data_IF_086732077811
#
_entry.id   IF_086732077811
#
_cell.length_a   1.000
_cell.length_b   1.000
_cell.length_c   1.000
_cell.angle_alpha   90.00
_cell.angle_beta   90.00
_cell.angle_gamma   90.00
#
_symmetry.space_group_name_H-M   'P 1'
#
loop_
_entity.id
_entity.type
_entity.pdbx_description
1 polymer ?
#
# COMPACT_ATOMS: atom_id res chain seq x y z
N UNK A 1 51.53 -7.52 -16.42
CA UNK A 1 50.72 -6.99 -16.99
C UNK A 1 49.22 -6.86 -16.84
N UNK A 2 48.89 -8.43 -17.32
CA UNK A 2 47.68 -8.99 -17.38
C UNK A 2 46.76 -9.20 -15.63
N UNK A 3 47.79 -9.15 -14.83
CA UNK A 3 46.95 -9.35 -13.21
C UNK A 3 46.54 -7.94 -12.75
N UNK A 4 47.15 -7.11 -13.23
CA UNK A 4 46.74 -5.51 -12.50
C UNK A 4 45.66 -5.27 -13.41
N UNK A 5 45.49 -5.36 -15.01
CA UNK A 5 43.88 -5.06 -15.70
C UNK A 5 43.05 -5.74 -14.94
N UNK A 6 43.05 -6.94 -14.43
CA UNK A 6 42.16 -7.86 -13.97
C UNK A 6 41.90 -7.60 -12.53
N UNK A 7 42.73 -7.04 -11.14
CA UNK A 7 42.44 -6.22 -10.14
C UNK A 7 41.61 -4.82 -10.50
N UNK A 8 42.17 -4.05 -11.39
CA UNK A 8 41.47 -3.03 -12.09
C UNK A 8 39.85 -2.81 -12.36
N UNK A 9 39.85 -4.22 -13.43
CA UNK A 9 38.32 -4.32 -13.78
C UNK A 9 37.30 -5.32 -12.29
N UNK A 10 38.11 -6.21 -11.98
CA UNK A 10 37.34 -6.69 -10.33
C UNK A 10 37.37 -4.76 -9.33
N UNK A 11 38.27 -4.44 -9.55
CA UNK A 11 37.69 -3.33 -8.85
C UNK A 11 36.84 -2.56 -8.89
N UNK A 12 36.73 -2.18 -10.35
CA UNK A 12 35.69 -0.88 -10.83
C UNK A 12 34.25 -1.84 -10.94
N UNK A 13 33.95 -3.08 -10.71
CA UNK A 13 32.73 -3.87 -11.01
C UNK A 13 32.42 -3.91 -9.38
N UNK A 14 33.11 -3.43 -8.21
CA UNK A 14 32.81 -3.66 -6.87
C UNK A 14 32.65 -2.13 -6.90
N UNK A 15 32.67 -1.15 -7.26
CA UNK A 15 32.66 0.51 -6.85
C UNK A 15 30.74 0.32 -7.87
N UNK A 16 30.36 -0.35 -8.54
CA UNK A 16 29.16 -0.10 -9.16
C UNK A 16 28.32 -1.27 -8.72
N UNK A 17 28.56 -1.75 -7.38
CA UNK A 17 27.73 -2.81 -6.64
C UNK A 17 27.81 -1.76 -5.46
N UNK A 18 28.10 -1.05 -4.92
CA UNK A 18 28.30 0.11 -3.98
C UNK A 18 27.70 1.08 -3.84
N UNK A 19 26.98 1.54 -5.32
CA UNK A 19 26.26 2.89 -5.44
C UNK A 19 25.04 2.48 -6.05
N UNK A 20 24.62 0.84 -6.04
CA UNK A 20 23.41 1.01 -5.41
C UNK A 20 22.53 1.31 -4.46
N UNK A 21 22.05 2.88 -4.18
CA UNK A 21 21.67 3.04 -3.22
C UNK A 21 21.09 1.88 -2.89
N UNK A 22 20.80 1.36 -2.04
CA UNK A 22 19.85 0.31 -1.35
C UNK A 22 19.33 1.13 -0.62
N UNK A 23 18.31 1.46 -1.41
CA UNK A 23 17.39 2.30 -1.41
C UNK A 23 16.81 2.48 0.01
N UNK A 24 17.33 3.78 0.89
CA UNK A 24 17.38 3.67 2.10
C UNK A 24 15.67 3.20 2.33
N UNK A 25 15.47 2.15 2.91
CA UNK A 25 13.94 1.74 3.53
C UNK A 25 13.36 2.87 4.13
N UNK A 26 13.16 4.27 3.69
CA UNK A 26 12.83 5.26 4.50
C UNK A 26 11.37 5.22 4.38
N UNK A 27 10.79 4.85 3.27
CA UNK A 27 9.65 4.98 3.10
C UNK A 27 8.65 3.16 3.87
N UNK A 28 9.66 2.14 4.69
CA UNK A 28 8.75 1.20 5.37
C UNK A 28 8.17 1.79 6.50
N UNK A 29 8.63 3.21 6.84
CA UNK A 29 7.72 4.22 8.07
C UNK A 29 6.21 4.02 7.46
N UNK A 30 6.58 4.15 5.80
CA UNK A 30 5.30 4.71 5.43
C UNK A 30 3.95 3.48 5.12
N UNK A 31 4.68 2.22 5.03
CA UNK A 31 3.77 1.40 4.95
C UNK A 31 3.23 1.43 5.92
N UNK A 32 1.40 1.34 5.30
CA UNK A 32 -0.14 1.31 6.15
C UNK A 32 0.07 2.18 6.77
N UNK A 33 0.32 3.45 6.47
CA UNK A 33 0.10 4.87 7.56
C UNK A 33 -0.31 5.78 6.36
N UNK A 34 -0.41 5.63 5.23
CA UNK A 34 -1.05 6.23 3.79
C UNK A 34 -2.49 6.29 3.56
N UNK A 35 -3.08 6.23 4.42
CA UNK A 35 -4.74 6.58 4.98
C UNK A 35 -5.40 7.55 3.86
N UNK A 36 -4.73 8.33 3.31
CA UNK A 36 -4.91 9.45 2.22
C UNK A 36 -5.36 8.97 0.89
N UNK A 37 -4.71 7.89 0.06
CA UNK A 37 -4.69 6.93 -0.76
C UNK A 37 -6.41 6.01 -0.80
N UNK A 38 -7.07 6.21 0.63
CA UNK A 38 -7.69 5.02 0.54
C UNK A 38 -9.19 5.44 -0.73
N UNK A 39 -9.86 6.94 -0.73
CA UNK A 39 -10.63 7.08 -1.36
C UNK A 39 -10.68 6.87 -2.93
N UNK A 40 -9.74 6.44 -3.28
CA UNK A 40 -8.77 6.73 -4.78
C UNK A 40 -8.73 5.04 -5.06
N UNK A 41 -8.98 4.03 -4.24
CA UNK A 41 -8.49 2.52 -4.17
C UNK A 41 -9.91 1.87 -4.64
N UNK A 42 -11.38 2.56 -5.30
CA UNK A 42 -12.35 2.23 -5.75
C UNK A 42 -12.72 0.71 -4.63
N UNK A 43 -12.75 1.17 -2.91
CA UNK A 43 -13.18 -0.13 -2.39
C UNK A 43 -12.38 -1.49 -2.80
N UNK A 44 -11.14 -1.41 -3.10
CA UNK A 44 -9.96 -2.94 -2.99
C UNK A 44 -9.50 -2.23 -1.74
N UNK A 45 -9.23 -1.27 -1.07
CA UNK A 45 -8.44 -0.64 -0.24
C UNK A 45 -9.32 -0.92 1.12
N UNK A 46 -8.81 -1.07 2.49
CA UNK A 46 -8.75 -0.94 3.62
C UNK A 46 -10.20 -0.08 3.99
N UNK A 47 -11.07 -0.44 5.08
CA UNK A 47 -12.24 0.35 5.72
C UNK A 47 -11.31 1.93 5.60
N UNK A 48 -12.43 3.24 5.79
CA UNK A 48 -12.16 4.30 6.43
C UNK A 48 -13.67 4.86 6.32
N UNK A 49 -13.98 6.25 7.23
CA UNK A 49 -14.81 6.95 7.64
C UNK A 49 -15.24 7.71 6.53
N UNK A 50 -16.21 7.95 6.19
CA UNK A 50 -16.18 8.72 4.86
C UNK A 50 -15.35 10.21 5.49
N UNK A 51 -14.89 11.16 4.28
CA UNK A 51 -14.00 12.33 4.53
C UNK A 51 -15.44 13.66 4.84
N UNK A 52 -16.41 13.70 4.08
CA UNK A 52 -17.32 14.72 4.01
C UNK A 52 -17.96 14.85 5.94
N UNK A 53 -17.73 16.02 6.44
CA UNK A 53 -18.45 16.30 7.46
C UNK A 53 -19.55 17.28 7.48
N UNK A 54 -20.50 17.36 7.62
CA UNK A 54 -21.61 17.78 7.29
C UNK A 54 -22.41 18.72 8.22
N UNK A 55 -21.70 18.64 9.69
CA UNK A 55 -21.96 19.27 10.55
C UNK A 55 -23.45 18.68 11.72
N UNK A 56 -23.40 17.69 11.44
CA UNK A 56 -24.86 16.66 11.63
C UNK A 56 -24.17 15.44 12.68
N UNK A 57 -24.89 15.92 13.96
CA UNK A 57 -23.98 14.93 14.89
C UNK A 57 -24.22 13.63 14.36
N UNK A 58 -23.61 12.27 14.79
CA UNK A 58 -23.76 10.89 15.01
C UNK A 58 -24.26 10.75 16.35
N UNK A 59 -24.04 11.06 17.22
CA UNK A 59 -24.87 10.82 18.33
C UNK A 59 -26.21 10.99 18.28
N UNK A 60 -26.50 10.04 19.17
CA UNK A 60 -27.78 10.33 19.89
C UNK A 60 -28.59 11.15 20.20
N UNK A 61 -29.88 12.34 19.74
CA UNK A 61 -30.18 13.66 20.18
C UNK A 61 -30.59 13.46 21.56
N UNK A 62 -30.38 14.55 22.18
CA UNK A 62 -30.36 14.70 23.62
C UNK A 62 -32.00 14.28 24.45
N UNK A 63 -32.49 13.51 25.37
CA UNK A 63 -34.02 12.84 25.20
C UNK A 63 -34.16 11.64 24.40
N UNK A 64 -33.38 11.32 23.74
CA UNK A 64 -33.91 10.46 22.62
C UNK A 64 -33.09 9.08 22.73
N UNK A 65 -33.80 7.87 22.84
CA UNK A 65 -33.18 6.65 22.99
C UNK A 65 -33.62 5.75 21.46
N UNK A 66 -32.03 4.93 20.95
CA UNK A 66 -32.32 4.31 20.37
C UNK A 66 -33.07 2.88 20.18
N UNK A 67 -34.06 2.66 19.42
CA UNK A 67 -35.42 1.77 19.31
C UNK A 67 -34.77 0.38 18.52
N UNK A 68 -34.64 0.93 17.35
CA UNK A 68 -33.88 0.12 15.98
C UNK A 68 -32.49 0.40 15.24
N UNK A 69 -31.68 -0.38 15.00
CA UNK A 69 -31.08 -0.33 14.15
C UNK A 69 -30.87 -1.48 12.97
N UNK A 70 -30.82 -0.70 11.74
CA UNK A 70 -30.80 -1.69 10.47
C UNK A 70 -29.14 -1.62 9.83
N UNK A 71 -28.21 -2.68 9.91
CA UNK A 71 -26.99 -2.60 9.55
C UNK A 71 -26.60 -3.48 8.55
N UNK A 72 -26.16 -2.70 7.25
CA UNK A 72 -25.44 -3.63 6.17
C UNK A 72 -24.35 -3.84 5.73
N UNK A 73 -23.41 -4.40 5.97
CA UNK A 73 -22.29 -4.22 6.27
C UNK A 73 -21.25 -4.94 5.04
N UNK A 74 -21.10 -4.71 4.11
CA UNK A 74 -19.98 -5.90 3.26
C UNK A 74 -19.10 -6.75 4.24
N UNK A 75 -18.69 -7.63 3.55
CA UNK A 75 -17.46 -8.47 3.42
C UNK A 75 -16.16 -7.15 3.49
N UNK A 76 -15.79 -7.85 4.86
CA UNK A 76 -13.99 -7.36 4.88
C UNK A 76 -13.21 -7.22 3.87
N UNK A 77 -11.62 -6.56 4.49
CA UNK A 77 -10.18 -6.96 3.18
C UNK A 77 -10.70 -8.26 2.66
N UNK A 78 -9.79 -8.78 1.42
CA UNK A 78 -9.41 -9.66 0.64
C UNK A 78 -8.63 -9.58 0.32
N UNK A 79 -7.91 -10.93 -0.02
CA UNK A 79 -7.09 -10.66 -1.30
C UNK A 79 -7.70 -10.35 -2.71
N UNK A 80 -7.28 -10.54 -3.83
CA UNK A 80 -7.67 -10.49 -5.31
C UNK A 80 -8.16 -11.96 -5.46
N UNK A 81 -9.46 -11.25 -6.43
CA UNK A 81 -10.07 -12.57 -7.12
C UNK A 81 -9.14 -13.32 -7.98
N UNK A 82 -9.34 -14.72 -8.26
CA UNK A 82 -8.68 -15.86 -8.91
C UNK A 82 -8.50 -15.07 -10.57
N UNK A 83 -9.72 -14.52 -10.79
CA UNK A 83 -9.49 -13.47 -12.44
C UNK A 83 -8.35 -12.65 -11.83
N UNK A 84 -8.66 -11.50 -11.16
CA UNK A 84 -7.67 -10.44 -11.20
C UNK A 84 -6.02 -10.56 -10.17
N UNK A 85 -6.08 -11.67 -9.28
CA UNK A 85 -4.94 -12.19 -9.24
C UNK A 85 -4.01 -12.91 -10.54
N UNK A 86 -4.63 -13.66 -11.58
CA UNK A 86 -3.93 -13.72 -12.52
C UNK A 86 -3.48 -12.60 -13.37
N UNK A 87 -4.15 -11.61 -13.83
CA UNK A 87 -3.81 -10.27 -14.20
C UNK A 87 -2.52 -9.89 -13.57
N UNK A 88 -2.56 -9.60 -12.20
CA UNK A 88 -1.69 -9.14 -11.50
C UNK A 88 -0.52 -9.75 -11.57
N UNK A 89 -0.60 -11.12 -11.55
CA UNK A 89 0.77 -12.11 -11.76
C UNK A 89 1.10 -11.60 -13.17
N UNK A 90 0.12 -11.57 -14.40
CA UNK A 90 0.86 -11.73 -15.52
C UNK A 90 1.35 -10.39 -15.96
N UNK A 91 1.30 -9.20 -15.11
CA UNK A 91 1.88 -7.78 -15.15
C UNK A 91 3.53 -7.71 -14.41
N UNK A 92 3.54 -8.45 -13.19
CA UNK A 92 4.64 -8.98 -12.38
C UNK A 92 5.74 -9.46 -12.94
N UNK A 93 5.40 -10.46 -14.20
CA UNK A 93 6.26 -11.47 -14.87
C UNK A 93 6.78 -10.88 -16.44
N UNK A 94 6.50 -9.87 -16.77
CA UNK A 94 6.71 -9.44 -17.73
C UNK A 94 8.50 -8.58 -17.84
N UNK A 95 9.46 -9.00 -16.86
CA UNK A 95 10.86 -9.30 -16.98
C UNK A 95 11.41 -10.67 -16.83
#
# INVERSE_FOLDING_TARGET
MFKSAVYSILAASLVNAGTIPLGKLSDIDKIGTQTEIFPFLGGSGPYYSFPGDYGISLDLPEGCEMKQVQMVGRHGERYPTVSKAKSIMATWTLE
#
